data_IF_059605424277
#
_entry.id   IF_059605424277
#
_cell.length_a   1.000
_cell.length_b   1.000
_cell.length_c   1.000
_cell.angle_alpha   90.00
_cell.angle_beta   90.00
_cell.angle_gamma   90.00
#
_symmetry.space_group_name_H-M   'P 1'
#
loop_
_entity.id
_entity.type
_entity.pdbx_description
1 polymer ?
#
# COMPACT_ATOMS: atom_id res chain seq x y z
N UNK A 1 50.58 15.26 -12.79
CA UNK A 1 49.78 14.42 -14.00
C UNK A 1 50.67 13.19 -13.78
N UNK A 2 49.81 12.20 -13.17
CA UNK A 2 50.27 11.06 -13.68
C UNK A 2 49.62 10.09 -12.91
N UNK A 3 49.11 9.62 -13.72
CA UNK A 3 47.96 8.27 -12.89
C UNK A 3 49.19 6.74 -12.42
N UNK A 4 48.86 6.43 -11.07
CA UNK A 4 48.88 5.14 -11.05
C UNK A 4 47.52 4.36 -10.13
N UNK A 5 46.80 3.59 -10.85
CA UNK A 5 45.82 2.62 -10.12
C UNK A 5 46.60 1.76 -9.19
N UNK A 6 46.58 1.53 -8.20
CA UNK A 6 46.92 0.00 -7.51
C UNK A 6 45.82 -0.78 -6.65
N UNK A 7 45.13 -1.57 -7.54
CA UNK A 7 44.27 -2.61 -7.02
C UNK A 7 45.02 -3.91 -6.04
N UNK A 8 44.77 -4.50 -5.23
CA UNK A 8 45.56 -5.85 -4.92
C UNK A 8 43.92 -6.84 -5.08
N UNK A 9 44.28 -7.42 -6.06
CA UNK A 9 43.75 -8.95 -6.33
C UNK A 9 44.22 -9.54 -4.97
N UNK A 10 43.78 -10.55 -4.26
CA UNK A 10 44.35 -11.35 -3.47
C UNK A 10 43.38 -12.73 -4.22
N UNK A 11 43.92 -13.95 -4.91
CA UNK A 11 43.56 -14.94 -5.11
C UNK A 11 43.45 -15.45 -3.94
N UNK A 12 42.36 -16.47 -3.57
CA UNK A 12 42.49 -17.60 -2.46
C UNK A 12 41.80 -18.67 -3.18
N UNK A 13 42.15 -19.70 -3.46
CA UNK A 13 41.59 -20.81 -4.26
C UNK A 13 40.63 -21.80 -3.60
N UNK A 14 39.46 -22.31 -4.15
CA UNK A 14 38.20 -22.90 -3.86
C UNK A 14 38.87 -23.91 -3.26
N UNK A 15 37.75 -24.69 -2.10
CA UNK A 15 37.53 -25.65 -1.93
C UNK A 15 35.68 -26.10 -1.99
N UNK A 16 35.63 -27.05 -2.81
CA UNK A 16 34.05 -27.48 -2.97
C UNK A 16 33.23 -27.98 -2.14
N UNK A 17 32.23 -26.80 -0.99
CA UNK A 17 31.38 -27.69 -0.51
C UNK A 17 30.03 -27.56 -1.93
N UNK A 18 29.88 -28.47 -2.42
CA UNK A 18 28.11 -27.84 -2.99
C UNK A 18 26.96 -27.90 -1.86
N UNK A 19 26.63 -27.35 -1.40
CA UNK A 19 25.25 -27.38 -1.30
C UNK A 19 24.20 -27.77 -2.18
N UNK A 20 23.75 -29.12 -1.84
CA UNK A 20 22.79 -29.13 -3.12
C UNK A 20 21.32 -28.22 -2.93
N UNK A 21 21.90 -27.15 -3.68
CA UNK A 21 20.68 -26.74 -3.97
C UNK A 21 19.19 -27.99 -4.31
N UNK A 22 18.52 -27.61 -3.38
CA UNK A 22 16.92 -28.43 -3.63
C UNK A 22 16.69 -26.87 -4.89
N UNK A 23 15.68 -27.92 -5.83
CA UNK A 23 15.36 -27.20 -7.42
C UNK A 23 13.99 -27.23 -6.95
N UNK A 24 13.33 -27.82 -6.15
CA UNK A 24 11.77 -27.55 -5.87
C UNK A 24 12.04 -26.41 -4.60
N UNK A 25 10.59 -25.78 -4.93
CA UNK A 25 9.99 -24.27 -4.48
C UNK A 25 9.63 -24.88 -3.07
N UNK A 26 10.18 -23.87 -1.97
CA UNK A 26 9.63 -24.29 -0.60
C UNK A 26 7.90 -23.99 -0.64
N UNK A 27 7.79 -25.09 -0.17
CA UNK A 27 5.83 -25.30 -0.69
C UNK A 27 4.99 -25.18 -1.91
N UNK A 28 4.53 -26.18 -2.60
CA UNK A 28 3.57 -26.02 -3.10
C UNK A 28 2.27 -26.12 -2.53
N UNK A 29 1.69 -25.22 -2.39
CA UNK A 29 0.80 -25.26 -1.53
C UNK A 29 -0.45 -25.42 -2.94
N UNK A 30 -0.95 -26.50 -2.49
CA UNK A 30 -2.10 -27.33 -3.61
C UNK A 30 -3.69 -25.84 -3.10
N UNK A 31 -3.26 -24.78 -3.76
CA UNK A 31 -4.84 -24.11 -3.73
C UNK A 31 -6.16 -25.02 -4.05
N UNK A 32 -6.50 -25.56 -2.56
CA UNK A 32 -7.40 -25.92 -2.54
C UNK A 32 -8.91 -24.91 -3.23
N UNK A 33 -9.33 -24.62 -4.60
CA UNK A 33 -9.97 -24.39 -4.63
C UNK A 33 -11.78 -24.91 -4.92
N UNK A 34 -11.91 -25.66 -4.39
CA UNK A 34 -13.34 -26.86 -4.03
C UNK A 34 -14.19 -25.27 -3.43
N UNK A 35 -13.58 -24.88 -2.87
CA UNK A 35 -14.66 -23.75 -1.67
C UNK A 35 -14.56 -22.07 -2.62
N UNK A 36 -14.15 -22.35 -3.68
CA UNK A 36 -14.31 -21.00 -5.03
C UNK A 36 -16.08 -20.49 -4.92
N UNK A 37 -16.20 -20.01 -3.99
CA UNK A 37 -17.79 -19.12 -4.19
C UNK A 37 -17.62 -18.46 -5.75
N UNK A 38 -18.34 -19.34 -6.38
CA UNK A 38 -18.58 -18.11 -7.65
C UNK A 38 -19.53 -17.01 -7.39
N UNK A 39 -19.18 -16.39 -7.90
CA UNK A 39 -19.67 -15.07 -6.91
C UNK A 39 -21.36 -14.77 -8.35
N UNK A 40 -22.14 -14.22 -7.39
CA UNK A 40 -23.72 -14.17 -8.62
C UNK A 40 -23.68 -13.08 -9.20
N UNK A 41 -24.46 -13.06 -10.69
CA UNK A 41 -24.41 -12.02 -11.47
C UNK A 41 -24.76 -10.52 -10.69
N UNK A 42 -25.33 -10.68 -9.48
CA UNK A 42 -24.76 -9.62 -8.53
C UNK A 42 -24.49 -9.60 -7.30
N UNK A 43 -23.41 -9.55 -6.94
CA UNK A 43 -22.91 -9.28 -5.18
C UNK A 43 -23.07 -8.28 -4.49
N UNK A 44 -23.44 -8.24 -3.26
CA UNK A 44 -23.82 -7.03 -2.29
C UNK A 44 -22.58 -7.08 -1.44
N UNK A 45 -22.04 -6.07 -1.69
CA UNK A 45 -20.97 -5.67 -0.33
C UNK A 45 -21.20 -4.76 0.53
N UNK A 46 -21.60 -5.66 2.10
CA UNK A 46 -21.68 -4.42 3.08
C UNK A 46 -21.45 -4.40 4.45
N UNK A 47 -21.07 -3.06 4.71
CA UNK A 47 -20.21 -3.11 6.62
C UNK A 47 -20.63 -3.88 7.06
N UNK A 48 -20.09 -5.30 7.98
CA UNK A 48 -20.55 -5.75 8.76
C UNK A 48 -20.86 -4.92 10.38
N UNK A 49 -20.49 -3.72 10.28
CA UNK A 49 -21.91 -2.99 11.70
C UNK A 49 -21.67 -1.91 10.53
N UNK A 50 -22.92 -0.96 11.76
CA UNK A 50 -23.25 0.28 11.63
C UNK A 50 -21.55 1.45 11.69
N UNK A 51 -22.00 2.49 11.10
CA UNK A 51 -21.55 3.16 10.87
C UNK A 51 -21.32 3.31 13.08
N UNK A 52 -20.13 3.74 13.55
CA UNK A 52 -19.42 4.51 15.14
C UNK A 52 -18.74 5.42 15.16
N UNK A 53 -19.28 6.56 14.87
CA UNK A 53 -18.77 8.23 15.41
C UNK A 53 -18.09 8.26 16.75
N UNK A 54 -17.82 7.09 17.77
CA UNK A 54 -17.63 7.10 19.02
C UNK A 54 -16.22 6.01 19.15
N UNK A 55 -15.16 7.11 18.74
CA UNK A 55 -13.66 7.10 19.21
C UNK A 55 -13.39 6.12 20.52
N UNK A 56 -14.28 6.34 21.96
CA UNK A 56 -13.67 5.46 22.88
C UNK A 56 -14.32 4.03 22.36
N UNK A 57 -14.94 3.65 21.32
CA UNK A 57 -15.08 1.90 21.17
C UNK A 57 -14.00 1.64 20.47
N UNK A 58 -13.52 2.53 20.11
CA UNK A 58 -11.89 2.42 18.49
C UNK A 58 -10.84 1.28 19.60
N UNK A 59 -10.20 0.38 18.95
CA UNK A 59 -9.29 -0.86 20.00
C UNK A 59 -7.99 -0.87 19.29
N UNK A 60 -6.97 -1.35 19.84
CA UNK A 60 -5.86 -2.11 18.95
C UNK A 60 -5.92 -3.56 19.92
N UNK A 61 -5.23 -4.26 18.18
CA UNK A 61 -6.00 -5.70 18.66
C UNK A 61 -6.80 -6.18 18.15
N UNK A 62 -6.88 -7.68 18.33
CA UNK A 62 -7.84 -8.43 18.42
C UNK A 62 -8.81 -8.89 19.94
N UNK A 63 -9.89 -8.82 20.10
CA UNK A 63 -10.69 -8.99 20.96
C UNK A 63 -10.99 -10.71 20.74
N UNK A 64 -11.98 -10.84 21.78
CA UNK A 64 -12.67 -12.71 21.69
C UNK A 64 -13.81 -12.38 20.31
N UNK A 65 -14.35 -10.83 20.64
CA UNK A 65 -15.14 -11.23 18.85
C UNK A 65 -14.69 -11.25 17.96
N UNK A 66 -13.47 -10.95 17.28
CA UNK A 66 -12.15 -10.61 16.31
C UNK A 66 -11.75 -12.66 16.59
N UNK A 67 -11.45 -13.08 17.15
CA UNK A 67 -11.08 -14.67 17.36
C UNK A 67 -11.92 -14.99 16.98
N UNK A 68 -13.26 -14.73 16.54
CA UNK A 68 -14.10 -16.04 16.60
C UNK A 68 -14.72 -16.04 15.27
N UNK A 69 -14.03 -14.42 14.22
CA UNK A 69 -14.57 -14.27 13.07
C UNK A 69 -13.17 -15.61 12.23
N UNK A 70 -13.66 -16.06 11.37
CA UNK A 70 -13.01 -17.58 9.98
C UNK A 70 -11.97 -16.94 9.61
N UNK A 71 -11.57 -15.49 9.60
CA UNK A 71 -9.83 -14.77 9.32
C UNK A 71 -9.13 -14.68 10.33
N UNK A 72 -9.46 -15.19 11.62
CA UNK A 72 -8.63 -14.84 12.68
C UNK A 72 -7.53 -15.63 12.52
N UNK A 73 -7.16 -16.79 12.20
CA UNK A 73 -6.13 -17.56 11.90
C UNK A 73 -5.10 -16.51 11.11
N UNK A 74 -5.30 -15.53 10.31
CA UNK A 74 -4.40 -14.70 9.94
C UNK A 74 -3.90 -13.22 10.62
N UNK A 75 -4.61 -13.73 11.81
CA UNK A 75 -3.88 -12.36 12.79
C UNK A 75 -2.51 -12.63 13.79
N UNK A 76 -1.42 -12.02 13.15
CA UNK A 76 -0.45 -11.82 13.77
C UNK A 76 0.36 -10.46 14.06
N UNK A 77 -0.07 -10.56 15.57
CA UNK A 77 0.35 -8.93 15.94
C UNK A 77 2.26 -9.19 16.13
N UNK A 78 2.76 -10.00 15.76
CA UNK A 78 4.43 -9.91 15.93
C UNK A 78 4.62 -8.92 13.85
N UNK A 79 4.82 -7.77 13.95
CA UNK A 79 5.29 -6.96 13.09
C UNK A 79 6.70 -7.12 12.55
N UNK A 80 7.15 -8.18 11.39
CA UNK A 80 8.53 -7.71 11.04
C UNK A 80 8.89 -6.67 10.66
N UNK A 81 10.34 -6.45 11.21
CA UNK A 81 11.26 -5.29 10.31
C UNK A 81 10.56 -4.60 9.35
N UNK A 82 10.81 -3.58 9.02
CA UNK A 82 11.13 -3.52 7.43
C UNK A 82 12.15 -3.58 6.77
N UNK A 83 12.67 -4.19 5.37
CA UNK A 83 13.26 -4.22 4.83
C UNK A 83 14.86 -3.41 4.96
N UNK A 84 15.73 -4.18 4.90
CA UNK A 84 17.31 -3.18 4.90
C UNK A 84 17.41 -2.42 3.96
N UNK A 85 16.72 -2.43 2.63
CA UNK A 85 16.75 -1.17 1.85
C UNK A 85 15.78 -0.42 2.23
N UNK A 86 14.70 -0.37 2.56
CA UNK A 86 13.79 0.70 3.21
C UNK A 86 14.56 1.42 4.60
N UNK A 87 14.71 0.35 5.02
CA UNK A 87 15.56 0.73 6.92
C UNK A 87 17.07 2.04 6.08
N UNK A 88 17.87 1.86 5.04
CA UNK A 88 19.04 2.67 4.44
C UNK A 88 18.16 3.85 3.90
N UNK A 89 16.97 3.67 2.83
CA UNK A 89 16.40 4.90 2.47
C UNK A 89 15.57 5.67 3.93
N UNK A 90 15.12 5.68 4.30
CA UNK A 90 14.92 6.20 5.44
C UNK A 90 16.10 6.90 6.47
N UNK A 91 16.83 6.47 6.76
CA UNK A 91 18.29 7.04 7.13
C UNK A 91 18.90 7.94 6.54
N UNK A 92 18.68 7.80 5.17
CA UNK A 92 19.47 8.56 3.90
C UNK A 92 18.67 9.73 3.84
N UNK A 93 17.16 9.98 4.42
CA UNK A 93 16.54 11.00 4.40
C UNK A 93 16.62 12.23 5.38
N UNK A 94 16.16 13.34 5.04
CA UNK A 94 15.58 13.95 3.64
C UNK A 94 16.76 13.86 2.59
N UNK A 95 16.10 13.56 1.51
CA UNK A 95 16.89 13.60 0.22
C UNK A 95 16.63 14.75 -0.54
N UNK A 96 17.41 14.76 -1.39
CA UNK A 96 17.07 16.03 -2.42
C UNK A 96 15.78 16.33 -2.62
N UNK A 97 15.72 17.70 -2.64
CA UNK A 97 13.83 17.85 -3.44
C UNK A 97 13.67 17.71 -4.84
N UNK A 98 14.78 18.01 -5.29
CA UNK A 98 14.98 17.44 -7.05
C UNK A 98 14.58 15.79 -7.46
N UNK A 99 14.44 15.20 -6.38
CA UNK A 99 13.95 13.95 -6.69
C UNK A 99 12.74 13.60 -6.73
N UNK A 100 11.89 14.70 -5.85
CA UNK A 100 10.40 14.51 -5.63
C UNK A 100 9.57 14.99 -7.23
N UNK A 101 8.19 14.63 -6.76
CA UNK A 101 6.91 15.03 -7.83
C UNK A 101 5.84 15.12 -7.25
N UNK A 102 5.27 15.76 -7.27
CA UNK A 102 3.99 16.14 -7.33
C UNK A 102 2.48 14.93 -7.79
N UNK A 103 1.46 14.68 -7.14
CA UNK A 103 0.35 14.07 -6.90
C UNK A 103 0.08 13.99 -8.50
N UNK A 104 0.23 15.09 -9.15
CA UNK A 104 -0.30 15.06 -10.38
C UNK A 104 0.78 15.00 -11.46
N UNK A 105 1.88 15.03 -11.21
CA UNK A 105 3.33 14.53 -11.92
C UNK A 105 3.34 12.93 -11.92
N UNK A 106 2.57 12.20 -11.11
CA UNK A 106 2.95 10.90 -10.50
C UNK A 106 2.50 9.90 -12.10
N UNK A 107 1.38 10.25 -12.69
CA UNK A 107 1.79 9.24 -13.99
C UNK A 107 2.06 8.94 -14.91
N UNK A 108 3.65 10.59 -14.79
CA UNK A 108 4.32 10.33 -15.38
C UNK A 108 5.59 9.44 -14.81
N UNK A 109 6.20 9.65 -13.37
CA UNK A 109 7.21 9.08 -12.78
C UNK A 109 7.03 7.78 -12.42
N UNK A 110 5.40 7.48 -11.68
CA UNK A 110 5.38 5.67 -11.62
C UNK A 110 5.07 5.05 -12.80
N UNK A 111 4.79 5.42 -13.72
CA UNK A 111 4.87 4.45 -15.22
C UNK A 111 6.35 4.75 -16.08
N UNK A 112 7.43 5.28 -15.52
CA UNK A 112 8.48 4.84 -16.23
C UNK A 112 8.65 3.24 -16.07
N UNK A 113 9.77 2.92 -17.02
CA UNK A 113 10.15 1.48 -16.77
C UNK A 113 11.26 1.63 -15.69
N UNK A 114 11.56 0.97 -14.77
CA UNK A 114 12.79 0.38 -13.87
C UNK A 114 12.58 1.27 -12.43
N UNK A 115 12.78 1.66 -11.88
CA UNK A 115 12.84 2.62 -10.94
C UNK A 115 13.43 3.89 -10.89
N UNK A 116 12.93 4.61 -9.66
CA UNK A 116 13.79 5.95 -10.09
C UNK A 116 14.34 6.19 -9.02
N UNK A 117 15.00 7.02 -8.67
CA UNK A 117 16.05 7.63 -8.00
C UNK A 117 15.82 7.37 -6.72
N UNK A 118 14.67 7.67 -6.10
CA UNK A 118 13.93 7.75 -4.69
C UNK A 118 12.65 6.79 -4.64
N UNK A 119 13.10 5.34 -4.33
CA UNK A 119 12.43 4.33 -4.38
C UNK A 119 12.30 4.22 -2.44
N UNK A 120 13.06 4.70 -1.99
CA UNK A 120 12.78 4.34 -0.58
C UNK A 120 13.17 5.68 0.37
N UNK A 121 12.47 5.95 1.10
CA UNK A 121 12.70 7.41 1.96
C UNK A 121 11.68 8.76 1.87
N UNK A 122 12.19 9.79 1.96
CA UNK A 122 11.28 11.13 2.13
C UNK A 122 11.85 12.18 2.28
N UNK A 123 10.99 13.22 1.30
CA UNK A 123 11.75 14.54 1.32
C UNK A 123 10.96 15.70 1.38
N UNK A 124 11.22 16.66 1.60
CA UNK A 124 10.39 17.86 1.12
C UNK A 124 10.34 18.58 -0.18
N UNK A 125 9.65 18.68 -0.87
CA UNK A 125 9.50 19.53 -1.95
C UNK A 125 9.87 21.08 -1.40
N UNK A 126 10.00 22.12 -3.07
CA UNK A 126 10.12 23.49 -2.82
C UNK A 126 9.17 24.23 -2.22
N UNK A 127 7.71 23.65 -2.62
CA UNK A 127 6.59 24.16 -2.00
C UNK A 127 6.07 23.39 -0.25
N UNK A 128 7.22 23.17 0.07
CA UNK A 128 6.88 21.98 1.70
C UNK A 128 5.71 21.04 1.74
N UNK A 129 5.38 20.40 0.69
CA UNK A 129 4.96 19.54 0.57
C UNK A 129 5.67 18.29 0.66
N UNK A 130 5.52 16.85 1.62
CA UNK A 130 6.19 15.72 2.08
C UNK A 130 5.93 14.84 0.72
N UNK A 131 6.89 14.06 0.59
CA UNK A 131 6.77 12.92 -0.38
C UNK A 131 7.56 12.30 0.40
N UNK A 132 6.64 10.94 0.36
CA UNK A 132 7.15 9.56 1.20
C UNK A 132 6.99 8.53 -0.62
N UNK A 133 8.24 7.53 -0.50
CA UNK A 133 8.50 6.57 -1.55
C UNK A 133 9.26 5.41 -0.65
N UNK A 134 8.77 4.54 -0.65
CA UNK A 134 8.13 3.01 0.16
C UNK A 134 8.32 1.70 -0.89
N UNK A 135 9.36 0.99 -1.42
CA UNK A 135 9.41 -0.02 -2.31
C UNK A 135 9.31 -1.32 -1.17
N UNK A 136 7.87 -2.23 -0.93
CA UNK A 136 8.67 -3.43 -0.53
C UNK A 136 7.95 -4.55 -1.29
N UNK A 137 9.16 -5.75 -1.54
CA UNK A 137 8.36 -7.08 -1.94
C UNK A 137 7.54 -7.37 -1.70
N UNK A 138 6.53 -8.01 -2.32
CA UNK A 138 4.86 -8.67 -2.51
C UNK A 138 5.27 -9.75 -2.69
N UNK A 139 6.56 -10.69 -2.64
CA UNK A 139 6.44 -12.31 -3.03
C UNK A 139 5.31 -12.64 -4.58
N UNK A 140 4.46 -13.57 -4.52
CA UNK A 140 3.48 -13.58 -5.40
C UNK A 140 2.45 -12.74 -5.69
N UNK A 141 2.04 -11.71 -4.76
CA UNK A 141 0.88 -11.03 -4.72
C UNK A 141 1.04 -10.43 -6.27
N UNK A 142 -0.51 -10.65 -6.63
CA UNK A 142 -0.73 -10.16 -8.07
C UNK A 142 -1.93 -8.52 -7.91
N UNK A 143 -2.03 -8.14 -8.91
CA UNK A 143 -2.81 -6.83 -9.07
C UNK A 143 -4.20 -6.70 -8.19
N UNK A 144 -4.84 -8.57 -8.94
CA UNK A 144 -5.98 -8.37 -8.56
C UNK A 144 -6.25 -9.40 -7.46
N UNK A 145 -5.30 -9.61 -6.55
CA UNK A 145 -4.83 -9.98 -5.46
C UNK A 145 -5.39 -8.87 -4.39
N UNK A 146 -4.09 -7.75 -4.85
CA UNK A 146 -4.35 -6.50 -4.27
C UNK A 146 -5.88 -5.90 -4.60
N UNK A 147 -5.93 -5.73 -5.22
CA UNK A 147 -7.11 -5.05 -5.25
C UNK A 147 -8.74 -5.80 -4.89
N UNK A 148 -8.84 -7.06 -4.77
CA UNK A 148 -9.82 -7.97 -4.25
C UNK A 148 -9.36 -7.59 -2.00
N UNK A 149 -8.25 -7.38 -1.94
CA UNK A 149 -7.62 -6.88 -0.85
C UNK A 149 -7.95 -5.50 -0.09
N UNK A 150 -8.25 -4.44 -1.04
CA UNK A 150 -8.76 -3.25 -0.83
C UNK A 150 -10.65 -3.20 -0.79
N UNK A 151 -11.09 -4.38 -1.65
CA UNK A 151 -12.78 -4.15 -1.42
C UNK A 151 -13.32 -5.02 -0.18
N UNK A 152 -12.38 -5.78 0.34
CA UNK A 152 -12.75 -6.78 1.32
C UNK A 152 -12.61 -6.42 2.39
N UNK A 153 -11.16 -5.57 3.14
CA UNK A 153 -11.05 -5.47 4.25
C UNK A 153 -11.90 -4.18 4.55
N UNK A 154 -12.42 -3.18 3.90
CA UNK A 154 -12.96 -1.92 4.25
C UNK A 154 -14.42 -2.25 5.32
N UNK A 155 -14.89 -3.35 5.16
CA UNK A 155 -16.24 -3.36 5.22
C UNK A 155 -16.14 -3.77 7.01
N UNK A 156 -14.67 -4.55 7.58
CA UNK A 156 -15.28 -4.75 9.03
C UNK A 156 -13.27 -4.56 9.92
N UNK A 157 -13.80 -4.10 10.39
CA UNK A 157 -12.35 -3.02 11.11
C UNK A 157 -11.70 -4.47 11.85
N UNK A 158 -12.06 -6.03 12.10
CA UNK A 158 -11.20 -6.94 12.42
C UNK A 158 -10.28 -7.26 10.91
N UNK A 159 -10.50 -7.32 9.46
CA UNK A 159 -10.22 -7.39 8.65
C UNK A 159 -9.16 -6.31 8.37
N UNK A 160 -9.12 -5.12 8.73
CA UNK A 160 -8.82 -3.65 8.23
C UNK A 160 -7.23 -3.99 9.10
N UNK A 161 -7.54 -4.62 10.66
CA UNK A 161 -6.29 -4.57 11.96
C UNK A 161 -5.49 -5.56 11.16
N UNK A 162 -5.92 -6.60 10.05
CA UNK A 162 -4.95 -7.74 10.05
C UNK A 162 -3.51 -6.96 8.81
N UNK A 163 -3.84 -5.91 8.49
CA UNK A 163 -2.95 -5.07 7.81
C UNK A 163 -1.64 -4.39 8.48
N UNK A 164 -2.24 -3.69 9.72
CA UNK A 164 -1.42 -3.10 10.95
C UNK A 164 -1.85 -3.83 11.97
N UNK A 165 -1.57 -4.78 12.41
CA UNK A 165 -1.99 -5.16 13.93
C UNK A 165 -1.18 -4.20 14.96
N UNK A 166 -0.87 -3.46 14.92
CA UNK A 166 -0.42 -2.32 15.96
C UNK A 166 -0.71 -0.96 16.15
N UNK A 167 -1.47 -0.72 14.60
CA UNK A 167 -1.67 0.79 14.17
C UNK A 167 -3.31 0.72 13.88
N UNK A 168 -3.98 0.15 13.21
CA UNK A 168 -5.55 -0.21 13.21
C UNK A 168 -6.24 -0.32 14.10
N UNK A 169 -7.73 0.76 14.04
CA UNK A 169 -8.43 0.41 15.00
C UNK A 169 -9.91 0.42 14.71
N UNK A 170 -10.03 1.08 13.88
CA UNK A 170 -11.26 1.03 13.06
C UNK A 170 -11.57 1.31 11.68
N UNK A 171 -11.94 0.56 10.91
CA UNK A 171 -12.52 1.20 9.29
C UNK A 171 -14.35 0.99 9.54
N UNK A 172 -14.51 1.59 8.89
CA UNK A 172 -15.66 1.61 7.74
C UNK A 172 -15.76 2.35 6.52
N UNK A 173 -16.78 1.95 5.67
CA UNK A 173 -17.06 2.65 4.33
C UNK A 173 -18.24 3.14 3.93
N UNK A 174 -18.14 4.19 4.10
CA UNK A 174 -19.19 5.03 2.88
C UNK A 174 -19.40 4.86 1.50
N UNK A 175 -19.70 4.25 0.70
CA UNK A 175 -21.69 3.86 1.17
C UNK A 175 -21.37 2.35 1.60
N UNK A 176 -22.64 2.38 2.86
CA UNK A 176 -22.38 1.25 3.28
C UNK A 176 -22.45 0.14 2.79
N UNK A 177 -23.59 0.42 1.56
CA UNK A 177 -23.67 -0.82 0.94
C UNK A 177 -23.16 -0.70 -0.68
N UNK A 178 -21.87 -1.40 -1.28
CA UNK A 178 -22.23 -1.53 -2.72
C UNK A 178 -22.45 -3.01 -3.65
N UNK A 179 -23.19 -2.40 -4.72
CA UNK A 179 -23.82 -3.80 -5.41
C UNK A 179 -22.53 -3.63 -6.43
N UNK A 180 -21.93 -4.66 -6.69
CA UNK A 180 -20.96 -5.69 -8.16
C UNK A 180 -21.64 -6.23 -8.82
N UNK A 181 -20.49 -6.82 -9.84
CA UNK A 181 -20.66 -8.18 -10.19
C UNK A 181 -19.82 -8.72 -10.53
N UNK A 182 -19.90 -9.85 -10.76
CA UNK A 182 -18.62 -11.09 -11.22
C UNK A 182 -17.85 -10.31 -12.48
N UNK A 183 -18.40 -9.96 -13.34
CA UNK A 183 -17.39 -9.26 -14.71
C UNK A 183 -17.22 -7.86 -14.20
N UNK A 184 -17.13 -7.47 -13.28
CA UNK A 184 -16.87 -6.30 -13.57
C UNK A 184 -15.10 -6.40 -12.93
N UNK A 185 -14.21 -5.57 -13.01
CA UNK A 185 -13.05 -5.56 -12.57
C UNK A 185 -12.87 -5.53 -11.20
N UNK A 186 -11.93 -5.83 -10.45
CA UNK A 186 -12.22 -5.80 -8.75
C UNK A 186 -12.15 -4.59 -7.94
N UNK A 187 -11.20 -3.87 -9.17
CA UNK A 187 -11.36 -2.47 -8.68
C UNK A 187 -12.55 -1.49 -8.61
N UNK A 188 -13.62 -1.53 -9.79
CA UNK A 188 -14.70 -1.28 -9.58
C UNK A 188 -15.78 -1.58 -8.11
N UNK A 189 -15.17 -2.48 -7.19
CA UNK A 189 -15.27 -2.65 -5.58
C UNK A 189 -15.11 -1.73 -4.68
N UNK A 190 -14.03 -0.74 -5.06
CA UNK A 190 -14.32 0.34 -3.84
C UNK A 190 -13.33 1.36 -3.88
N UNK A 191 -13.34 1.83 -5.76
CA UNK A 191 -13.24 2.83 -6.39
C UNK A 191 -14.73 3.48 -6.68
N UNK A 192 -14.29 5.20 -6.44
CA UNK A 192 -15.66 5.97 -5.55
C UNK A 192 -16.01 5.65 -4.14
N UNK A 193 -15.32 4.80 -3.57
CA UNK A 193 -15.52 4.85 -1.70
C UNK A 193 -14.75 5.76 -0.70
N UNK A 194 -15.52 5.80 0.17
CA UNK A 194 -14.44 6.75 1.52
C UNK A 194 -14.75 5.53 2.20
N UNK A 195 -13.51 5.69 2.83
CA UNK A 195 -12.74 4.66 4.33
C UNK A 195 -12.88 5.83 4.98
N UNK A 196 -13.70 5.58 6.28
CA UNK A 196 -13.29 6.26 7.43
C UNK A 196 -12.90 5.52 8.38
N UNK A 197 -11.78 5.70 8.71
CA UNK A 197 -10.29 4.98 9.86
C UNK A 197 -10.11 5.70 10.87
N UNK A 198 -9.96 4.77 11.76
CA UNK A 198 -9.21 5.99 13.30
C UNK A 198 -7.61 4.73 12.89
N UNK A 199 -6.69 5.39 13.23
CA UNK A 199 -5.25 4.05 12.69
C UNK A 199 -4.53 5.69 13.66
N UNK A 200 -3.49 4.54 14.47
CA UNK A 200 -1.98 5.29 14.60
C UNK A 200 -0.66 5.40 13.32
N UNK A 201 -0.84 6.65 13.37
CA UNK A 201 0.45 7.24 12.37
C UNK A 201 1.63 7.66 13.47
N UNK A 202 2.48 7.19 13.32
CA UNK A 202 3.44 7.36 14.80
C UNK A 202 3.12 6.86 16.09
N UNK A 203 2.97 8.14 16.85
CA UNK A 203 2.68 7.99 18.50
C UNK A 203 0.98 8.22 18.55
N UNK A 204 0.75 8.44 17.57
CA UNK A 204 -0.41 9.54 17.58
C UNK A 204 -1.85 8.78 16.40
N UNK A 205 -2.73 8.40 17.44
CA UNK A 205 -4.09 7.73 16.82
C UNK A 205 -5.44 9.33 15.85
N UNK A 206 -5.09 9.27 14.63
CA UNK A 206 -5.93 10.09 14.07
C UNK A 206 -7.03 9.12 13.25
N UNK A 207 -7.76 10.29 13.01
CA UNK A 207 -9.44 10.03 12.09
C UNK A 207 -8.45 10.70 10.73
N UNK A 208 -9.12 9.48 9.99
CA UNK A 208 -8.72 9.89 8.06
C UNK A 208 -10.29 9.53 7.21
N UNK A 209 -10.90 10.16 6.31
CA UNK A 209 -10.91 9.77 5.51
C UNK A 209 -10.82 9.45 3.85
N UNK A 210 -10.14 8.16 3.75
CA UNK A 210 -10.01 8.23 2.51
C UNK A 210 -10.96 7.83 1.25
N UNK A 211 -10.61 8.59 0.41
CA UNK A 211 -11.29 8.44 -1.04
C UNK A 211 -10.54 8.26 -2.12
N UNK A 212 -11.11 6.79 -2.46
CA UNK A 212 -10.42 5.90 -3.15
C UNK A 212 -10.79 6.53 -4.71
N UNK A 213 -9.90 7.13 -5.32
CA UNK A 213 -10.30 7.39 -6.64
C UNK A 213 -9.85 6.59 -8.32
N UNK A 214 -10.46 7.05 -9.09
CA UNK A 214 -10.02 6.11 -10.57
C UNK A 214 -8.50 7.11 -10.68
N UNK A 215 -7.64 6.30 -10.80
CA UNK A 215 -5.84 7.26 -11.37
C UNK A 215 -6.20 7.82 -12.60
N UNK A 216 -7.01 7.10 -13.65
CA UNK A 216 -6.95 8.06 -14.93
C UNK A 216 -8.05 9.08 -15.33
N UNK A 217 -9.11 9.43 -14.22
CA UNK A 217 -9.50 10.40 -14.56
C UNK A 217 -9.29 11.64 -13.61
N UNK A 218 -9.09 11.29 -12.26
CA UNK A 218 -8.48 12.25 -11.86
C UNK A 218 -7.13 12.78 -11.56
N UNK A 219 -6.07 11.67 -11.83
CA UNK A 219 -4.51 11.77 -12.39
C UNK A 219 -4.06 11.88 -13.51
N UNK A 220 -4.79 11.66 -14.61
CA UNK A 220 -4.54 11.33 -15.90
C UNK A 220 -3.31 9.92 -16.31
N UNK A 221 -3.37 8.89 -15.55
CA UNK A 221 -2.73 7.73 -15.75
C UNK A 221 -3.30 7.23 -16.76
N UNK A 222 -2.29 6.62 -17.74
CA UNK A 222 -3.14 5.74 -18.88
C UNK A 222 -2.85 4.33 -18.54
N UNK A 223 -4.01 3.76 -18.09
CA UNK A 223 -4.07 2.57 -17.40
C UNK A 223 -4.27 1.24 -18.61
N UNK A 224 -4.57 1.85 -20.01
CA UNK A 224 -4.28 1.06 -21.39
C UNK A 224 -2.47 0.64 -21.67
N UNK A 225 -1.49 1.24 -20.78
CA UNK A 225 -0.16 1.02 -20.50
C UNK A 225 0.37 0.22 -19.88
N UNK A 226 -0.38 -0.16 -18.88
CA UNK A 226 -0.29 -0.71 -17.63
C UNK A 226 0.17 -2.63 -17.83
N UNK A 227 0.13 -2.79 -18.56
CA UNK A 227 -0.08 -4.19 -19.31
C UNK A 227 1.33 -4.79 -19.68
N UNK A 228 1.36 -3.32 -20.67
CA UNK A 228 3.01 -3.62 -21.41
C UNK A 228 4.21 -2.58 -20.46
N UNK A 229 3.73 -2.36 -19.49
CA UNK A 229 4.74 -1.93 -18.27
C UNK A 229 4.67 -2.56 -17.23
N UNK A 230 4.07 -3.80 -17.05
CA UNK A 230 4.45 -4.76 -15.79
C UNK A 230 3.72 -3.76 -14.83
N UNK A 231 2.97 -3.16 -14.42
CA UNK A 231 1.80 -2.85 -14.12
C UNK A 231 0.75 -3.27 -13.77
N UNK A 232 -0.06 -3.45 -12.70
CA UNK A 232 -0.82 -4.70 -12.82
C UNK A 232 -1.97 -3.72 -12.04
N UNK A 233 -1.65 -2.86 -10.92
CA UNK A 233 -2.95 -2.14 -10.43
C UNK A 233 -2.36 -0.77 -9.76
N UNK A 234 -2.53 0.54 -9.39
CA UNK A 234 -2.46 1.17 -8.70
C UNK A 234 -3.78 2.06 -7.68
N UNK A 235 -3.88 1.13 -6.44
CA UNK A 235 -4.70 2.09 -5.85
C UNK A 235 -4.49 2.82 -5.28
N UNK A 236 -5.41 4.24 -5.72
CA UNK A 236 -5.28 5.31 -5.38
C UNK A 236 -6.10 5.83 -4.65
N UNK A 237 -5.77 6.29 -3.16
CA UNK A 237 -6.65 6.89 -2.00
C UNK A 237 -6.14 8.73 -2.12
N UNK A 238 -7.16 9.56 -1.98
CA UNK A 238 -7.08 11.04 -2.17
C UNK A 238 -7.78 11.23 -0.24
N UNK A 239 -6.74 12.08 0.20
CA UNK A 239 -7.47 12.45 1.89
C UNK A 239 -8.35 13.23 1.74
N UNK A 240 -9.48 13.04 1.89
CA UNK A 240 -11.18 13.97 2.04
C UNK A 240 -10.82 15.01 3.14
N UNK A 241 -11.45 16.33 3.26
CA UNK A 241 -11.30 16.71 4.33
C UNK A 241 -13.32 17.02 4.53
N UNK A 242 -13.86 15.37 4.29
CA UNK A 242 -15.28 15.67 4.58
C UNK A 242 -15.20 14.30 6.11
N UNK A 243 -16.13 13.94 6.70
CA UNK A 243 -16.17 12.42 7.21
C UNK A 243 -15.53 12.78 8.56
N UNK A 244 -14.65 11.79 8.43
CA UNK A 244 -13.42 11.47 9.86
C UNK A 244 -12.61 12.28 9.96
N UNK A 245 -11.94 13.35 8.51
CA UNK A 245 -10.70 14.12 8.55
C UNK A 245 -11.06 15.51 9.06
N UNK A 246 -10.25 16.49 9.77
CA UNK A 246 -10.90 17.51 9.80
C UNK A 246 -9.45 18.73 9.59
N UNK A 247 -8.47 18.26 8.98
CA UNK A 247 -7.32 19.25 9.30
C UNK A 247 -6.30 18.30 7.84
N UNK A 248 -7.06 18.37 6.31
CA UNK A 248 -6.93 18.03 4.93
C UNK A 248 -7.26 18.90 3.98
N UNK A 249 -6.45 19.26 3.05
CA UNK A 249 -6.87 20.60 2.00
C UNK A 249 -7.37 19.26 0.96
N UNK A 250 -7.49 17.97 0.88
CA UNK A 250 -8.13 17.42 -0.26
C UNK A 250 -6.41 16.92 -1.24
N UNK A 251 -5.66 17.63 -1.03
CA UNK A 251 -4.19 17.51 -2.03
C UNK A 251 -3.60 16.45 -1.34
N UNK A 252 -3.76 15.20 -0.91
CA UNK A 252 -2.91 14.49 -0.41
C UNK A 252 -3.35 13.23 -0.77
N UNK A 253 -2.68 12.05 -1.65
CA UNK A 253 -2.36 11.48 -1.77
C UNK A 253 -2.00 10.05 -1.65
N UNK A 254 -2.26 9.09 -1.52
CA UNK A 254 -2.04 7.44 -1.14
C UNK A 254 -1.66 6.62 -2.49
N UNK A 255 -0.57 6.13 -2.89
CA UNK A 255 -0.68 5.69 -4.45
C UNK A 255 -0.17 3.81 -4.00
N UNK A 256 -0.63 3.01 -4.17
CA UNK A 256 0.02 1.80 -3.89
C UNK A 256 -0.08 0.92 -5.33
N UNK A 257 0.69 0.90 -6.10
CA UNK A 257 1.29 0.14 -7.06
C UNK A 257 2.05 -1.01 -7.01
N UNK A 258 0.99 -1.92 -7.93
CA UNK A 258 1.78 -2.98 -7.71
C UNK A 258 2.30 -3.97 -9.67
N UNK A 259 3.78 -3.99 -9.42
CA UNK A 259 4.24 -4.36 -10.65
C UNK A 259 5.11 -5.51 -10.56
N UNK A 260 4.78 -6.23 -11.47
CA UNK A 260 5.71 -7.48 -11.84
C UNK A 260 7.00 -7.13 -12.28
N UNK A 261 7.77 -7.92 -11.18
CA UNK A 261 9.43 -7.41 -11.44
C UNK A 261 10.17 -9.10 -12.45
N UNK A 262 10.78 -8.48 -13.61
CA UNK A 262 11.51 -9.26 -13.76
C UNK A 262 11.97 -10.53 -12.99
N UNK A 263 12.66 -10.70 -12.29
CA UNK A 263 12.65 -11.81 -11.32
C UNK A 263 11.72 -12.96 -11.06
N UNK A 264 10.32 -12.54 -11.40
CA UNK A 264 9.64 -13.24 -10.47
C UNK A 264 8.63 -12.51 -9.36
N UNK A 265 8.74 -11.69 -8.82
CA UNK A 265 8.50 -11.47 -7.71
C UNK A 265 7.62 -10.30 -8.37
N UNK A 266 6.86 -9.87 -7.02
CA UNK A 266 5.63 -8.43 -7.24
C UNK A 266 6.41 -7.26 -6.01
N UNK A 267 6.62 -6.26 -6.74
CA UNK A 267 6.84 -4.97 -6.00
C UNK A 267 6.11 -4.12 -5.52
N UNK A 268 5.86 -3.78 -4.57
CA UNK A 268 4.86 -2.91 -4.04
C UNK A 268 5.63 -1.06 -3.79
N UNK A 269 4.94 -0.70 -4.43
CA UNK A 269 5.62 0.91 -4.42
C UNK A 269 4.04 1.66 -3.38
N UNK A 270 4.24 2.58 -2.46
CA UNK A 270 4.34 3.24 -1.83
C UNK A 270 4.72 5.12 -1.92
N UNK A 271 3.58 5.33 -2.67
CA UNK A 271 3.54 7.34 -2.74
C UNK A 271 2.73 8.02 -1.91
N UNK A 272 3.26 8.00 -0.56
CA UNK A 272 2.41 9.13 -0.09
C UNK A 272 3.13 10.50 -0.06
N UNK A 273 1.91 11.47 -0.86
CA UNK A 273 2.69 12.66 -0.99
C UNK A 273 1.15 13.62 0.04
N UNK A 274 1.98 13.80 0.73
CA UNK A 274 1.28 14.65 2.27
C UNK A 274 1.39 16.34 1.12
N UNK A 275 0.77 17.03 0.47
CA UNK A 275 0.73 18.41 0.32
C UNK A 275 0.42 19.00 1.46
N UNK A 276 0.96 20.33 1.54
CA UNK A 276 1.19 21.35 2.81
C UNK A 276 -0.51 21.48 2.44
N UNK A 277 -1.11 22.25 4.11
CA UNK A 277 -2.18 22.85 4.57
C UNK A 277 -1.69 24.60 4.23
N UNK A 278 -2.16 25.38 2.93
CA UNK A 278 -1.45 26.40 3.20
C UNK A 278 -2.41 27.03 4.25
N UNK A 279 -3.11 26.99 5.17
CA UNK A 279 -3.93 27.13 5.90
C UNK A 279 -3.16 27.43 7.63
N UNK A 280 -2.51 26.50 7.55
CA UNK A 280 -1.81 26.40 9.09
C UNK A 280 -0.16 26.29 9.49
N UNK A 281 0.42 26.69 8.26
CA UNK A 281 2.01 26.43 8.12
C UNK A 281 2.39 25.54 8.97
N UNK A 282 2.14 24.69 9.06
CA UNK A 282 2.55 23.22 10.45
C UNK A 282 2.35 22.47 9.89
N UNK A 283 3.46 21.44 10.05
CA UNK A 283 3.25 20.24 9.17
C UNK A 283 2.38 19.72 10.44
N UNK A 284 1.18 18.98 10.29
CA UNK A 284 0.72 18.03 11.08
C UNK A 284 1.58 17.05 11.29
N UNK A 285 2.11 16.90 12.89
CA UNK A 285 3.42 15.66 13.11
C UNK A 285 2.33 14.59 13.45
#
# INVERSE_FOLDING_TARGET
MTIKRFIPLLFATFSRCYPQLSTEPPFSIEIDNSSLTTLGASTVSRNVAPYDGNQTSYYLGYREADFAKPFAKFWNPYVEGISEEVQKGLSASPHAAELTFSAYDAADYLTRPGYLQLENGWSLRSDGSLMIAIRTEMGNVTGEMYDWWFSWHLVDSSRYKLWAPIAHRYAWRSPETLVTNASAPTSSRYIGTYSFIDEYIGNNAGQLTVHFIDPATELGFNTSSYASTGIETIVTGRLDSTGHTTNVTGHSYLMHQIRQSRRGGYSRFIGALQCRDEASGKLST
#
